data_IF_697011525938
#
_entry.id   IF_697011525938
#
_cell.length_a   1.000
_cell.length_b   1.000
_cell.length_c   1.000
_cell.angle_alpha   90.00
_cell.angle_beta   90.00
_cell.angle_gamma   90.00
#
_symmetry.space_group_name_H-M   'P 1'
#
loop_
_entity.id
_entity.type
_entity.pdbx_description
1 polymer ?
#
# COMPACT_ATOMS: atom_id res chain seq x y z
N UNK A 1 16.50 26.24 -10.75
CA UNK A 1 15.71 25.01 -10.46
C UNK A 1 14.64 24.71 -11.01
N UNK A 2 14.60 22.71 -11.44
CA UNK A 2 14.17 22.12 -12.15
C UNK A 2 12.89 21.58 -12.46
N UNK A 3 12.13 21.79 -13.15
CA UNK A 3 10.96 21.46 -13.04
C UNK A 3 10.40 19.45 -13.70
N UNK A 4 10.14 18.68 -12.64
CA UNK A 4 10.03 17.38 -12.97
C UNK A 4 8.46 17.04 -12.96
N UNK A 5 8.21 16.32 -13.55
CA UNK A 5 6.73 15.98 -14.26
C UNK A 5 6.81 14.25 -13.67
N UNK A 6 6.26 13.81 -12.60
CA UNK A 6 5.95 12.13 -12.48
C UNK A 6 4.32 12.01 -12.77
N UNK A 7 4.45 11.27 -13.84
CA UNK A 7 3.02 10.21 -14.06
C UNK A 7 3.22 9.10 -13.24
N UNK A 8 2.15 9.44 -11.88
CA UNK A 8 2.19 7.80 -10.89
C UNK A 8 0.77 7.18 -11.39
N UNK A 9 0.90 5.94 -10.69
CA UNK A 9 0.09 4.92 -10.73
C UNK A 9 -1.71 5.21 -10.55
N UNK A 10 -2.23 5.24 -10.91
CA UNK A 10 -3.88 4.97 -9.67
C UNK A 10 -4.23 4.46 -9.02
N UNK A 11 -3.33 2.92 -8.90
CA UNK A 11 -3.25 1.87 -7.85
C UNK A 11 -2.53 2.44 -7.14
N UNK A 12 -3.33 2.60 -5.82
CA UNK A 12 -2.37 3.10 -4.30
C UNK A 12 -1.55 1.75 -3.52
N UNK A 13 -1.33 0.91 -4.26
CA UNK A 13 -0.08 -0.35 -4.04
C UNK A 13 0.98 0.56 -4.75
N UNK A 14 0.70 0.13 -6.25
CA UNK A 14 1.64 1.02 -7.14
C UNK A 14 2.50 2.06 -6.69
N UNK A 15 1.43 3.04 -6.42
CA UNK A 15 2.06 3.87 -6.01
C UNK A 15 2.75 3.88 -4.76
N UNK A 16 2.31 3.27 -3.15
CA UNK A 16 3.09 2.94 -2.66
C UNK A 16 4.40 2.57 -2.67
N UNK A 17 4.65 1.87 -3.32
CA UNK A 17 6.07 0.68 -4.34
C UNK A 17 6.64 1.72 -4.78
N UNK A 18 6.37 2.78 -5.52
CA UNK A 18 6.97 3.84 -5.84
C UNK A 18 7.43 4.56 -5.68
N UNK A 19 6.43 4.92 -4.54
CA UNK A 19 7.57 6.54 -3.23
C UNK A 19 8.86 6.13 -3.28
N UNK A 20 9.83 5.01 -2.98
CA UNK A 20 11.42 5.08 -2.90
C UNK A 20 11.89 5.60 -4.02
N UNK A 21 11.69 5.06 -5.13
CA UNK A 21 12.12 5.94 -6.14
C UNK A 21 11.56 7.98 -6.64
N UNK A 22 10.76 8.31 -5.93
CA UNK A 22 10.48 9.61 -5.84
C UNK A 22 11.30 10.12 -4.75
N UNK A 23 11.39 9.24 -3.52
CA UNK A 23 12.18 9.69 -2.80
C UNK A 23 13.73 10.20 -2.93
N UNK A 24 14.24 8.67 -3.78
CA UNK A 24 15.52 9.22 -4.08
C UNK A 24 15.71 10.13 -5.52
N UNK A 25 15.05 10.33 -6.20
CA UNK A 25 14.86 11.71 -7.14
C UNK A 25 14.90 13.08 -6.52
N UNK A 26 14.26 13.32 -5.53
CA UNK A 26 14.18 14.12 -4.53
C UNK A 26 15.41 14.20 -3.67
N UNK A 27 16.34 13.41 -3.38
CA UNK A 27 17.70 13.57 -2.53
C UNK A 27 18.34 13.79 -3.71
N UNK A 28 18.35 13.43 -5.13
CA UNK A 28 19.29 13.57 -5.87
C UNK A 28 19.35 15.18 -6.86
N UNK A 29 17.78 15.76 -6.34
CA UNK A 29 17.30 17.15 -6.76
C UNK A 29 16.76 17.87 -5.79
N UNK A 30 17.27 18.31 -5.08
CA UNK A 30 17.45 19.05 -3.86
C UNK A 30 16.31 20.54 -4.34
N UNK A 31 17.11 20.87 -5.32
CA UNK A 31 16.17 22.17 -5.58
C UNK A 31 15.36 22.06 -6.55
N UNK A 32 14.80 20.81 -6.86
CA UNK A 32 13.94 20.66 -8.19
C UNK A 32 12.31 20.87 -7.61
N UNK A 33 11.65 21.30 -8.46
CA UNK A 33 9.88 21.63 -8.22
C UNK A 33 9.53 20.06 -8.33
N UNK A 34 9.12 19.49 -8.27
CA UNK A 34 8.47 18.02 -8.63
C UNK A 34 6.37 18.51 -9.02
N UNK A 35 5.94 18.18 -9.79
CA UNK A 35 4.52 17.70 -9.92
C UNK A 35 4.29 16.45 -10.16
N UNK A 36 3.67 15.89 -9.39
CA UNK A 36 2.66 14.23 -9.59
C UNK A 36 1.58 14.62 -10.06
N UNK A 37 1.17 13.45 -11.11
CA UNK A 37 0.15 12.91 -11.75
C UNK A 37 0.12 11.63 -10.80
N UNK A 38 -1.76 11.89 -10.41
CA UNK A 38 -2.13 10.61 -9.37
C UNK A 38 -3.39 10.66 -9.69
N UNK A 39 -4.31 9.55 -9.40
CA UNK A 39 -5.47 9.14 -9.00
C UNK A 39 -6.28 9.57 -7.81
N UNK A 40 -7.07 9.97 -7.42
CA UNK A 40 -7.76 10.87 -5.90
C UNK A 40 -7.54 10.07 -4.91
N UNK A 41 -7.35 8.69 -4.82
CA UNK A 41 -7.56 7.52 -3.45
C UNK A 41 -5.51 7.80 -3.54
N UNK A 42 -4.63 7.29 -4.55
CA UNK A 42 -3.48 7.68 -4.65
C UNK A 42 -2.51 8.52 -4.21
N UNK A 43 -3.24 9.96 -4.47
CA UNK A 43 -2.74 11.52 -4.18
C UNK A 43 -2.20 11.46 -3.23
N UNK A 44 -3.00 10.98 -2.28
CA UNK A 44 -2.22 11.09 -0.61
C UNK A 44 -1.47 10.85 -0.20
N UNK A 45 -0.87 9.75 -0.96
CA UNK A 45 0.55 8.95 -0.43
C UNK A 45 1.65 10.40 -1.12
N UNK A 46 1.24 10.98 -1.61
CA UNK A 46 2.42 12.62 -1.85
C UNK A 46 1.99 13.58 -0.82
N UNK A 47 1.14 13.50 -0.10
CA UNK A 47 0.69 15.15 0.79
C UNK A 47 1.72 15.63 1.39
N UNK A 48 2.88 15.16 1.89
CA UNK A 48 3.78 15.10 3.18
C UNK A 48 5.25 15.24 2.24
N UNK A 49 5.29 15.03 1.05
CA UNK A 49 6.63 14.83 0.42
C UNK A 49 7.23 15.96 0.16
N UNK A 50 8.80 16.00 0.81
CA UNK A 50 9.07 17.09 0.24
C UNK A 50 9.44 18.00 -1.03
N UNK A 51 9.44 18.71 -1.73
CA UNK A 51 9.56 19.24 -2.95
C UNK A 51 8.18 18.81 -3.81
N UNK A 52 7.94 18.42 -3.30
CA UNK A 52 6.04 18.33 -4.84
C UNK A 52 5.85 19.65 -4.42
N UNK A 53 5.66 20.50 -4.88
CA UNK A 53 5.06 21.53 -5.08
C UNK A 53 3.70 21.79 -6.29
N UNK A 54 2.83 20.39 -6.62
CA UNK A 54 1.86 20.56 -6.98
C UNK A 54 1.26 18.82 -7.25
N UNK A 55 0.30 18.70 -7.11
CA UNK A 55 -0.53 17.10 -7.31
C UNK A 55 -1.43 17.60 -7.92
N UNK A 56 -1.68 17.52 -9.06
CA UNK A 56 -2.67 17.16 -10.30
C UNK A 56 -3.46 15.58 -10.16
N UNK A 57 -4.62 15.84 -9.24
CA UNK A 57 -5.91 14.71 -9.25
C UNK A 57 -6.35 14.40 -10.96
N UNK A 58 -6.13 13.19 -11.47
CA UNK A 58 -6.79 12.52 -12.28
C UNK A 58 -8.37 11.79 -11.54
N UNK A 59 -9.36 12.18 -12.51
CA UNK A 59 -10.49 11.85 -12.42
C UNK A 59 -11.12 10.97 -13.46
N UNK A 60 -11.40 10.04 -13.11
CA UNK A 60 -11.42 8.75 -14.85
C UNK A 60 -12.65 9.72 -15.40
N UNK A 61 -12.94 10.14 -16.67
CA UNK A 61 -13.99 10.54 -17.54
C UNK A 61 -14.40 9.59 -18.57
N UNK A 62 -15.61 9.51 -18.57
CA UNK A 62 -16.48 9.42 -20.59
C UNK A 62 -14.96 9.56 -21.50
N UNK A 63 -14.75 8.39 -22.18
CA UNK A 63 -14.45 8.95 -23.40
C UNK A 63 -13.04 9.21 -23.10
N UNK A 64 -12.23 8.42 -21.80
CA UNK A 64 -10.65 8.79 -21.69
C UNK A 64 -10.59 10.56 -22.12
N UNK A 65 -11.80 11.67 -21.70
CA UNK A 65 -11.00 12.89 -21.75
C UNK A 65 -10.03 13.70 -20.89
N UNK A 66 -10.15 12.69 -19.64
CA UNK A 66 -9.04 13.46 -18.31
C UNK A 66 -7.70 12.91 -19.17
N UNK A 67 -7.54 12.43 -20.22
CA UNK A 67 -6.05 12.65 -20.48
C UNK A 67 -6.07 13.61 -21.37
N UNK A 68 -6.98 14.07 -22.03
CA UNK A 68 -7.30 15.38 -23.16
C UNK A 68 -6.63 16.80 -22.01
N UNK A 69 -7.36 16.79 -20.97
CA UNK A 69 -7.12 17.64 -19.84
C UNK A 69 -6.11 17.59 -19.47
N UNK A 70 -5.72 16.63 -18.90
CA UNK A 70 -4.22 16.24 -18.30
C UNK A 70 -3.15 17.04 -19.16
N UNK A 71 -2.94 16.30 -20.46
CA UNK A 71 -2.34 17.30 -21.15
C UNK A 71 -2.39 18.89 -21.51
N UNK A 72 -3.40 19.39 -21.73
CA UNK A 72 -3.76 20.81 -21.42
C UNK A 72 -3.22 21.41 -20.29
N UNK A 73 -2.97 21.38 -19.07
CA UNK A 73 -2.80 21.11 -17.94
C UNK A 73 -1.10 21.14 -17.97
N UNK A 74 -0.38 20.09 -18.53
CA UNK A 74 1.08 19.86 -18.78
C UNK A 74 1.52 20.26 -19.58
N UNK A 75 0.95 20.46 -20.55
CA UNK A 75 1.59 21.52 -21.75
C UNK A 75 1.95 22.62 -21.99
N UNK A 76 1.22 23.37 -20.86
CA UNK A 76 1.73 24.86 -20.55
C UNK A 76 3.31 25.21 -19.93
N UNK A 77 4.12 24.16 -19.86
CA UNK A 77 5.24 24.31 -18.71
C UNK A 77 6.65 23.46 -19.95
N UNK A 78 7.11 23.82 -19.96
CA UNK A 78 8.36 23.39 -20.36
C UNK A 78 9.48 22.73 -19.23
N UNK A 79 9.30 21.24 -19.30
CA UNK A 79 9.46 20.51 -18.41
C UNK A 79 10.97 20.08 -18.84
N UNK A 80 11.71 20.09 -17.70
CA UNK A 80 13.21 19.62 -17.63
C UNK A 80 13.55 17.97 -17.75
N UNK A 81 12.67 17.21 -16.97
CA UNK A 81 12.31 16.05 -16.33
C UNK A 81 10.72 15.35 -17.20
N UNK A 82 10.45 14.35 -17.64
CA UNK A 82 8.86 13.83 -17.53
C UNK A 82 9.58 12.35 -17.40
N UNK A 83 9.08 11.74 -15.93
CA UNK A 83 9.08 10.22 -15.62
C UNK A 83 7.07 10.00 -15.80
N UNK A 84 7.26 8.79 -16.44
CA UNK A 84 5.82 8.16 -16.75
C UNK A 84 5.89 6.89 -16.07
N UNK A 85 5.20 6.43 -14.98
CA UNK A 85 5.68 4.97 -14.33
C UNK A 85 4.40 4.40 -14.78
N UNK A 86 3.36 5.30 -15.88
CA UNK A 86 2.38 4.46 -16.22
C UNK A 86 1.97 3.86 -17.74
N UNK A 87 2.54 4.62 -18.38
CA UNK A 87 3.12 4.33 -19.79
C UNK A 87 1.90 4.89 -20.61
N UNK A 88 1.90 6.24 -19.88
CA UNK A 88 0.63 7.03 -20.51
C UNK A 88 1.34 7.44 -22.33
N UNK A 89 0.36 7.53 -23.42
CA UNK A 89 0.87 8.40 -24.26
C UNK A 89 0.59 9.93 -24.63
N UNK A 90 0.00 10.95 -23.38
CA UNK A 90 0.20 12.12 -23.29
C UNK A 90 1.78 12.12 -22.56
N UNK A 91 2.75 11.85 -21.98
CA UNK A 91 3.68 12.18 -21.87
C UNK A 91 4.93 12.64 -23.01
N UNK A 92 4.22 11.89 -23.97
CA UNK A 92 5.07 11.65 -25.56
C UNK A 92 5.04 13.34 -26.01
N UNK A 93 4.08 14.04 -25.80
CA UNK A 93 3.13 15.26 -26.54
C UNK A 93 3.50 16.31 -26.00
N UNK A 94 4.24 16.27 -24.51
CA UNK A 94 5.00 17.40 -24.15
C UNK A 94 5.89 17.66 -24.04
N UNK A 95 6.27 19.21 -23.88
CA UNK A 95 7.50 20.34 -24.11
C UNK A 95 8.24 19.84 -23.13
N UNK A 96 9.36 18.76 -23.59
CA UNK A 96 10.84 18.10 -22.02
C UNK A 96 11.96 17.95 -22.79
N UNK A 97 13.10 18.09 -22.13
CA UNK A 97 14.21 18.10 -22.19
C UNK A 97 14.75 16.48 -21.99
N UNK A 98 14.27 15.87 -21.28
CA UNK A 98 14.51 14.45 -20.65
C UNK A 98 13.15 13.53 -20.59
N UNK A 99 12.62 12.39 -21.24
CA UNK A 99 11.66 11.40 -21.01
C UNK A 99 11.92 10.31 -20.70
N UNK A 100 11.48 9.40 -19.55
CA UNK A 100 11.86 8.39 -19.24
C UNK A 100 10.36 7.62 -18.95
N UNK A 101 10.17 6.37 -19.68
CA UNK A 101 8.86 5.46 -19.31
C UNK A 101 8.82 4.35 -18.93
N UNK A 102 8.63 4.13 -17.64
CA UNK A 102 9.22 2.96 -17.57
C UNK A 102 7.98 2.01 -17.48
N UNK A 103 8.51 0.95 -18.71
CA UNK A 103 7.68 -0.44 -18.95
C UNK A 103 7.68 -1.58 -17.61
N UNK A 104 6.32 -2.02 -17.20
CA UNK A 104 6.57 -2.93 -16.74
C UNK A 104 6.78 -4.26 -17.40
N UNK A 105 7.57 -5.13 -16.31
CA UNK A 105 7.57 -6.55 -16.92
C UNK A 105 7.10 -7.13 -15.56
N UNK A 106 7.10 -8.85 -15.84
CA UNK A 106 6.23 -9.82 -14.78
C UNK A 106 7.33 -10.71 -14.45
N UNK A 107 8.40 -10.47 -14.09
CA UNK A 107 9.29 -11.93 -13.84
C UNK A 107 10.21 -11.71 -12.67
N UNK A 108 9.89 -9.90 -12.09
CA UNK A 108 10.77 -9.92 -10.74
C UNK A 108 9.45 -8.64 -10.26
N UNK A 109 9.89 -8.46 -8.53
CA UNK A 109 9.23 -8.07 -7.45
C UNK A 109 8.93 -6.22 -8.13
N UNK A 110 7.84 -5.49 -8.64
CA UNK A 110 8.00 -4.46 -8.94
C UNK A 110 8.89 -3.50 -8.12
N UNK A 111 9.19 -3.22 -6.89
CA UNK A 111 10.59 -2.81 -6.56
C UNK A 111 11.81 -2.93 -7.21
N UNK A 112 12.25 -4.35 -7.47
CA UNK A 112 13.21 -4.56 -8.14
C UNK A 112 13.17 -4.28 -9.73
N UNK A 113 12.42 -4.11 -10.34
CA UNK A 113 11.89 -3.74 -11.90
C UNK A 113 12.53 -2.32 -11.70
N UNK A 114 11.89 -1.41 -10.71
CA UNK A 114 12.22 0.34 -10.44
C UNK A 114 13.86 0.34 -10.16
N UNK A 115 14.31 -0.58 -9.44
CA UNK A 115 15.83 -0.78 -9.21
C UNK A 115 15.82 -0.72 -10.32
N UNK A 116 16.28 -1.77 -11.01
CA UNK A 116 16.77 -1.94 -12.54
C UNK A 116 16.49 -0.86 -13.63
N UNK A 117 15.46 -0.71 -13.82
CA UNK A 117 15.12 0.09 -15.00
C UNK A 117 15.57 1.06 -14.75
N UNK A 118 15.80 1.94 -13.14
CA UNK A 118 16.17 3.01 -13.40
C UNK A 118 17.56 3.53 -13.16
N UNK A 119 18.24 2.30 -13.21
CA UNK A 119 19.86 1.91 -12.40
C UNK A 119 19.72 2.98 -11.25
N UNK A 120 19.48 2.23 -10.06
CA UNK A 120 19.09 3.33 -8.76
C UNK A 120 20.42 3.04 -7.96
N UNK A 121 20.96 3.65 -7.06
CA UNK A 121 22.30 3.39 -6.50
C UNK A 121 21.94 2.24 -5.64
N UNK A 122 20.80 1.91 -5.11
CA UNK A 122 20.41 1.32 -3.81
C UNK A 122 19.09 1.11 -4.14
N UNK A 123 18.63 0.14 -3.54
CA UNK A 123 16.89 -0.24 -3.80
C UNK A 123 16.36 0.56 -3.18
N UNK A 124 14.86 1.26 -3.77
CA UNK A 124 14.23 2.22 -3.65
C UNK A 124 12.93 1.91 -2.57
N UNK A 125 13.29 1.25 -1.67
CA UNK A 125 12.24 0.97 -0.24
C UNK A 125 11.02 1.98 -0.52
N UNK A 126 9.81 1.79 -0.20
CA UNK A 126 9.09 2.74 0.24
C UNK A 126 8.91 3.42 1.08
N UNK A 127 8.91 4.63 0.93
CA UNK A 127 9.08 6.09 2.04
C UNK A 127 8.09 6.63 2.12
N UNK A 128 7.12 7.19 2.79
CA UNK A 128 5.98 8.04 3.31
C UNK A 128 6.85 9.51 4.19
N UNK A 129 5.62 10.39 4.11
CA UNK A 129 6.48 11.31 5.12
C UNK A 129 4.49 11.50 5.91
N UNK A 130 5.26 12.23 7.43
CA UNK A 130 4.11 12.67 8.07
C UNK A 130 4.65 13.95 8.27
N UNK A 131 3.00 14.97 8.54
CA UNK A 131 2.61 15.51 9.62
C UNK A 131 3.25 15.55 10.85
N UNK A 132 3.75 17.22 11.49
CA UNK A 132 3.77 16.93 12.94
C UNK A 132 2.33 16.84 13.58
N UNK A 133 1.31 17.40 13.19
CA UNK A 133 -0.44 17.03 13.40
C UNK A 133 -0.50 15.22 13.51
N UNK A 134 0.00 14.70 12.44
CA UNK A 134 -0.23 13.00 12.14
C UNK A 134 0.19 12.25 13.04
N UNK A 135 1.85 12.88 13.42
CA UNK A 135 2.50 12.23 14.33
C UNK A 135 1.71 12.42 15.68
N UNK A 136 1.81 13.61 15.98
CA UNK A 136 0.90 13.87 17.46
C UNK A 136 -0.59 13.18 17.74
N UNK A 137 -1.16 12.99 16.70
CA UNK A 137 -2.41 12.01 16.95
C UNK A 137 -2.31 10.45 16.59
N UNK A 138 -1.02 10.31 16.56
CA UNK A 138 -0.66 8.78 16.29
C UNK A 138 0.16 8.59 17.93
N UNK A 139 0.59 9.57 18.53
CA UNK A 139 1.06 9.58 20.00
C UNK A 139 0.23 9.07 21.08
N UNK A 140 -0.72 9.58 20.85
CA UNK A 140 -2.06 10.22 21.89
C UNK A 140 -2.90 8.89 21.63
N UNK A 141 -2.75 8.19 20.60
CA UNK A 141 -3.40 7.15 20.38
C UNK A 141 -2.98 5.43 21.01
N UNK A 142 -1.81 5.66 21.23
CA UNK A 142 -1.00 4.19 21.64
C UNK A 142 0.25 4.49 22.97
N UNK A 143 -0.31 3.30 23.72
CA UNK A 143 0.45 3.76 25.16
C UNK A 143 1.56 2.74 24.67
N UNK A 144 2.76 3.06 25.41
CA UNK A 144 4.15 2.33 26.05
C UNK A 144 3.79 0.90 26.19
N UNK A 145 4.58 0.02 25.90
CA UNK A 145 4.83 -0.97 26.74
C UNK A 145 3.40 -1.91 26.36
N UNK A 146 2.55 -1.09 25.19
CA UNK A 146 1.78 -2.51 24.60
C UNK A 146 2.16 -3.15 23.42
N UNK A 147 1.23 -4.46 22.92
CA UNK A 147 1.97 -4.78 21.31
C UNK A 147 0.69 -4.49 20.95
N UNK A 148 0.85 -3.88 19.42
CA UNK A 148 -0.46 -3.70 18.59
C UNK A 148 -0.35 -4.24 16.95
N UNK A 149 -1.02 -5.18 16.80
CA UNK A 149 -1.56 -6.35 15.91
C UNK A 149 -2.87 -5.72 14.86
N UNK A 150 -1.97 -4.81 13.53
CA UNK A 150 -2.85 -4.63 12.72
C UNK A 150 -3.40 -5.86 12.20
N UNK A 151 -5.01 -5.47 12.13
CA UNK A 151 -5.95 -6.17 11.40
C UNK A 151 -6.55 -5.22 10.05
N UNK A 152 -6.06 -5.53 8.96
CA UNK A 152 -6.36 -5.27 7.34
C UNK A 152 -7.60 -6.12 6.73
N UNK A 153 -8.74 -6.19 6.77
CA UNK A 153 -9.77 -7.20 6.07
C UNK A 153 -10.07 -6.76 5.00
N UNK A 154 -9.52 -5.70 4.05
CA UNK A 154 -9.88 -5.25 3.24
C UNK A 154 -9.14 -6.04 2.00
N UNK A 155 -9.96 -4.92 0.81
CA UNK A 155 -9.63 -5.96 -0.74
C UNK A 155 -10.04 -5.49 -1.77
N UNK A 156 -9.74 -4.82 -2.65
CA UNK A 156 -10.45 -4.43 -4.22
C UNK A 156 -11.22 -5.54 -4.86
N UNK A 157 -10.83 -6.78 -4.40
CA UNK A 157 -11.20 -7.98 -4.81
C UNK A 157 -11.56 -8.68 -4.22
N UNK A 158 -12.94 -9.56 -4.22
CA UNK A 158 -13.19 -10.70 -3.77
C UNK A 158 -12.39 -12.02 -3.30
N UNK A 159 -12.01 -12.51 -4.64
CA UNK A 159 -11.51 -13.91 -4.27
C UNK A 159 -10.36 -14.14 -3.62
N UNK A 160 -9.66 -12.27 -3.36
CA UNK A 160 -8.17 -12.59 -2.62
C UNK A 160 -8.33 -11.99 -1.50
N UNK A 161 -9.88 -12.27 -0.43
CA UNK A 161 -10.11 -11.61 0.85
C UNK A 161 -10.11 -12.26 1.34
N UNK A 162 -9.58 -12.60 2.50
CA UNK A 162 -9.24 -14.04 3.75
C UNK A 162 -10.65 -13.23 4.10
N UNK A 163 -11.74 -14.48 4.84
CA UNK A 163 -13.16 -14.32 5.34
C UNK A 163 -12.73 -13.66 6.53
N UNK A 164 -13.36 -12.92 6.87
CA UNK A 164 -13.84 -12.33 8.00
C UNK A 164 -14.00 -12.92 9.98
N UNK A 165 -14.68 -14.16 9.36
CA UNK A 165 -14.54 -14.59 10.46
C UNK A 165 -13.15 -15.44 11.22
N UNK A 166 -12.17 -15.50 9.98
CA UNK A 166 -10.74 -16.17 10.54
C UNK A 166 -9.96 -15.11 10.61
N UNK A 167 -10.39 -13.91 10.66
CA UNK A 167 -9.77 -12.26 10.92
C UNK A 167 -9.98 -12.59 12.24
N UNK A 168 -11.58 -12.93 13.06
CA UNK A 168 -11.59 -12.93 14.34
C UNK A 168 -11.18 -13.82 15.13
N UNK A 169 -11.23 -15.04 14.21
CA UNK A 169 -10.85 -16.50 15.14
C UNK A 169 -9.31 -16.25 15.21
N UNK A 170 -8.63 -15.65 14.38
CA UNK A 170 -7.45 -15.32 14.68
C UNK A 170 -6.95 -14.45 15.79
N UNK A 171 -7.83 -13.17 15.50
CA UNK A 171 -8.04 -12.23 16.88
C UNK A 171 -7.90 -12.62 18.33
N UNK A 172 -9.00 -13.10 18.09
CA UNK A 172 -9.85 -13.60 19.95
C UNK A 172 -8.13 -14.80 20.22
N UNK A 173 -7.85 -15.83 19.36
CA UNK A 173 -7.05 -16.78 19.84
C UNK A 173 -5.21 -15.69 20.37
N UNK A 174 -5.06 -14.39 19.81
CA UNK A 174 -4.05 -13.68 20.19
C UNK A 174 -4.19 -13.36 21.47
N UNK A 175 -5.40 -12.72 21.29
CA UNK A 175 -6.04 -12.14 22.36
C UNK A 175 -5.93 -12.14 23.62
N UNK A 176 -6.28 -13.97 23.62
CA UNK A 176 -6.34 -14.95 24.86
C UNK A 176 -5.12 -15.12 25.56
N UNK A 177 -4.25 -15.02 24.59
CA UNK A 177 -2.54 -15.52 24.74
C UNK A 177 -2.10 -14.51 25.29
N UNK A 178 -2.09 -13.38 24.85
CA UNK A 178 -1.53 -12.08 25.05
C UNK A 178 -2.32 -10.84 25.67
N UNK A 179 -2.10 -10.63 27.26
CA UNK A 179 -3.16 -9.58 27.38
C UNK A 179 -2.35 -8.09 27.52
N UNK A 180 -1.22 -8.23 26.99
CA UNK A 180 -0.67 -6.70 26.32
C UNK A 180 -1.32 -6.25 24.83
N UNK A 181 -1.83 -7.38 24.38
CA UNK A 181 -2.28 -6.96 22.53
C UNK A 181 -3.51 -6.25 22.32
N UNK A 182 -3.45 -5.04 21.77
CA UNK A 182 -4.31 -4.52 21.29
C UNK A 182 -4.56 -4.51 19.65
N UNK A 183 -5.73 -5.08 19.25
CA UNK A 183 -6.28 -5.05 17.72
C UNK A 183 -6.35 -3.17 17.04
N UNK A 184 -5.09 -3.04 16.28
CA UNK A 184 -5.88 -1.75 15.46
C UNK A 184 -6.34 -2.24 13.89
N UNK A 185 -7.65 -2.02 13.89
CA UNK A 185 -8.71 -2.19 12.91
C UNK A 185 -7.98 -1.36 12.02
N UNK A 186 -8.03 -1.75 10.68
CA UNK A 186 -7.48 -0.52 9.27
C UNK A 186 -8.14 -1.33 8.02
N UNK A 187 -8.68 0.05 7.06
CA UNK A 187 -9.32 -0.20 6.02
C UNK A 187 -9.82 1.38 5.57
N UNK A 188 -10.61 1.19 4.24
CA UNK A 188 -11.41 2.04 4.05
C UNK A 188 -13.02 1.99 5.00
N UNK A 189 -13.63 3.34 5.12
CA UNK A 189 -15.04 3.56 5.83
C UNK A 189 -15.38 2.42 5.13
N UNK A 190 -15.77 2.30 3.75
CA UNK A 190 -17.03 1.02 3.35
C UNK A 190 -16.62 -0.23 4.09
N UNK A 191 -15.10 -0.41 3.94
CA UNK A 191 -14.89 -2.05 4.56
C UNK A 191 -15.22 -1.64 6.20
N UNK A 192 -14.98 -0.83 7.14
CA UNK A 192 -15.75 -0.55 8.38
C UNK A 192 -17.09 -0.94 8.54
N UNK A 193 -17.48 -0.60 7.53
CA UNK A 193 -19.59 -0.53 7.39
C UNK A 193 -19.61 -2.52 7.24
N UNK A 194 -18.46 -3.20 6.31
CA UNK A 194 -19.33 -4.41 6.32
C UNK A 194 -17.62 -5.02 6.70
N UNK A 195 -16.92 -4.82 7.31
CA UNK A 195 -16.22 -6.88 7.89
C UNK A 195 -15.94 -5.73 9.99
N UNK A 196 -16.32 -4.62 10.22
CA UNK A 196 -15.72 -4.36 11.58
C UNK A 196 -16.73 -5.14 12.50
N UNK A 197 -18.19 -5.63 12.20
CA UNK A 197 -18.95 -6.50 13.50
C UNK A 197 -18.62 -8.16 13.37
N UNK A 198 -18.53 -8.28 12.42
CA UNK A 198 -17.50 -9.63 12.11
C UNK A 198 -16.26 -10.29 12.96
N UNK A 199 -15.19 -8.98 12.59
CA UNK A 199 -14.18 -8.98 12.97
C UNK A 199 -14.26 -9.10 14.94
N UNK A 200 -15.25 -7.89 15.23
CA UNK A 200 -15.05 -8.12 16.52
C UNK A 200 -16.21 -8.94 17.62
N UNK A 201 -16.64 -9.81 17.08
CA UNK A 201 -17.82 -10.51 17.07
C UNK A 201 -16.75 -11.50 18.51
N UNK A 202 -17.58 -11.12 19.76
CA UNK A 202 -17.14 -11.38 20.89
C UNK A 202 -15.62 -11.21 21.67
N UNK A 203 -15.20 -10.49 21.01
CA UNK A 203 -13.84 -9.50 21.40
C UNK A 203 -14.44 -8.15 22.56
N UNK A 204 -13.96 -8.04 23.21
CA UNK A 204 -13.91 -6.88 24.37
C UNK A 204 -14.01 -5.38 23.12
N UNK A 205 -14.40 -4.26 23.62
CA UNK A 205 -14.00 -3.12 22.68
C UNK A 205 -12.41 -2.17 23.41
N UNK A 206 -12.82 -2.68 24.73
CA UNK A 206 -11.32 -2.05 25.28
C UNK A 206 -9.67 -1.89 24.95
N UNK A 207 -9.82 -2.95 24.31
CA UNK A 207 -8.58 -3.71 23.29
C UNK A 207 -8.38 -3.01 22.22
N UNK A 208 -9.82 -2.12 21.67
CA UNK A 208 -9.72 -2.19 20.07
C UNK A 208 -9.22 -0.29 19.74
N UNK A 209 -8.62 -0.17 18.66
CA UNK A 209 -8.40 1.02 18.24
C UNK A 209 -8.84 0.69 16.62
N UNK A 210 -9.94 2.08 16.71
CA UNK A 210 -10.38 1.71 14.91
C UNK A 210 -9.94 2.79 14.68
N UNK A 211 -9.05 2.42 13.70
CA UNK A 211 -8.58 4.00 12.03
C UNK A 211 -9.15 3.47 11.06
N UNK A 212 -10.38 2.73 10.53
CA UNK A 212 -11.09 2.41 9.48
C UNK A 212 -11.48 3.78 9.01
N UNK A 213 -11.20 4.42 7.63
CA UNK A 213 -11.82 5.36 6.96
C UNK A 213 -10.41 6.76 7.05
N UNK A 214 -9.52 6.48 7.93
CA UNK A 214 -8.45 7.72 8.07
C UNK A 214 -7.12 7.81 6.99
N UNK A 215 -6.65 9.09 6.45
CA UNK A 215 -6.12 8.99 5.17
C UNK A 215 -5.14 8.19 4.86
N UNK A 216 -4.07 7.99 4.16
CA UNK A 216 -3.27 7.57 4.22
C UNK A 216 -2.16 7.70 5.15
N UNK A 217 -1.79 8.85 4.79
CA UNK A 217 -0.29 9.10 5.88
C UNK A 217 -0.73 9.66 7.05
N UNK A 218 -2.29 9.67 7.46
CA UNK A 218 -2.24 9.54 8.96
C UNK A 218 -2.14 7.65 9.34
N UNK A 219 -2.74 7.42 8.93
CA UNK A 219 -3.06 5.44 8.57
C UNK A 219 -1.30 4.85 8.67
N UNK A 220 -0.39 5.58 8.07
CA UNK A 220 1.18 5.20 8.28
C UNK A 220 1.69 5.72 9.28
N UNK A 221 1.42 6.89 9.71
CA UNK A 221 1.63 7.53 11.24
C UNK A 221 1.48 6.48 12.17
N UNK A 222 -0.21 5.80 12.02
CA UNK A 222 -0.70 5.19 13.10
C UNK A 222 0.26 3.59 13.17
N UNK A 223 1.07 3.05 12.02
CA UNK A 223 1.66 1.98 11.63
C UNK A 223 2.78 2.11 12.22
N UNK A 224 3.23 2.96 12.23
CA UNK A 224 4.40 3.04 12.57
C UNK A 224 4.67 2.91 14.41
N UNK A 225 3.51 2.81 15.24
CA UNK A 225 3.45 2.93 16.73
C UNK A 225 2.88 1.34 16.72
N UNK A 226 3.24 0.99 15.51
CA UNK A 226 2.45 -0.93 15.39
C UNK A 226 3.81 -1.99 15.62
N UNK A 227 3.41 -3.40 16.04
CA UNK A 227 4.03 -4.51 15.78
C UNK A 227 4.03 -5.48 14.86
N UNK A 228 2.73 -5.53 14.35
CA UNK A 228 3.09 -6.82 13.05
C UNK A 228 1.79 -6.07 12.40
N UNK A 229 1.61 -6.26 11.08
CA UNK A 229 0.52 -6.49 10.23
C UNK A 229 0.13 -7.71 9.75
N UNK A 230 -1.10 -7.96 10.05
CA UNK A 230 -1.89 -9.04 8.86
C UNK A 230 -3.17 -8.74 8.28
N UNK A 231 -2.72 -8.82 6.95
CA UNK A 231 -4.16 -8.35 6.18
C UNK A 231 -3.89 -8.93 4.71
N UNK A 232 -4.97 -8.49 3.85
CA UNK A 232 -4.26 -9.62 1.91
C UNK A 232 -3.87 -8.31 1.63
N UNK A 233 -3.28 -9.29 0.25
CA UNK A 233 -2.49 -8.17 -0.42
C UNK A 233 -3.36 -6.72 -1.60
N UNK A 234 -3.12 -5.82 -0.68
CA UNK A 234 -3.70 -4.49 -0.92
C UNK A 234 -2.63 -3.62 -0.56
N UNK A 235 -3.01 -2.31 -0.87
CA UNK A 235 -2.38 -0.84 -0.93
C UNK A 235 -1.90 -0.79 0.72
N UNK A 236 -2.47 -1.66 1.91
CA UNK A 236 -2.41 -0.81 3.11
C UNK A 236 -1.29 -2.24 3.88
N UNK A 237 -1.23 -3.31 3.16
CA UNK A 237 0.15 -4.11 3.28
C UNK A 237 1.27 -3.46 2.80
N UNK A 238 1.14 -2.99 2.00
CA UNK A 238 2.61 -1.97 1.15
C UNK A 238 2.67 -0.86 1.97
N UNK A 239 1.68 -0.48 2.41
CA UNK A 239 1.85 1.08 3.49
C UNK A 239 2.32 0.41 4.83
N UNK A 240 2.13 -0.74 5.45
CA UNK A 240 3.18 -1.36 6.25
C UNK A 240 4.62 -1.49 6.58
N UNK A 241 4.26 -2.23 5.06
CA UNK A 241 6.35 -2.36 5.01
C UNK A 241 6.69 -0.83 5.07
N UNK A 242 6.21 0.17 3.97
CA UNK A 242 6.75 1.34 4.29
C UNK A 242 6.83 1.95 5.95
N UNK A 243 6.02 1.30 6.57
CA UNK A 243 5.89 2.33 8.25
C UNK A 243 7.15 1.04 8.95
N UNK A 244 7.45 0.22 8.22
CA UNK A 244 8.80 -0.43 8.82
C UNK A 244 8.72 -1.67 9.74
N UNK A 245 7.28 -2.10 9.92
CA UNK A 245 6.50 -2.64 10.96
C UNK A 245 6.66 -4.23 10.39
N UNK A 246 6.49 -5.28 10.71
CA UNK A 246 6.58 -6.85 10.42
C UNK A 246 5.33 -7.17 9.83
N UNK A 247 5.19 -7.15 8.45
CA UNK A 247 3.86 -7.57 7.80
C UNK A 247 3.96 -8.47 7.23
N UNK A 248 3.04 -9.49 7.68
CA UNK A 248 2.03 -10.60 6.83
C UNK A 248 1.25 -10.20 5.52
N UNK A 249 1.47 -10.43 4.60
CA UNK A 249 0.43 -10.57 3.43
C UNK A 249 0.12 -12.15 3.31
N UNK A 250 -1.24 -11.72 2.95
CA UNK A 250 -2.17 -13.20 2.74
C UNK A 250 -2.78 -13.34 1.17
N UNK A 251 -1.76 -14.18 0.60
CA UNK A 251 -2.00 -14.14 -0.94
C UNK A 251 -2.61 -15.23 -1.25
N UNK A 252 -3.45 -15.39 -2.20
CA UNK A 252 -4.65 -16.54 -3.29
C UNK A 252 -4.40 -16.57 -4.38
N UNK A 253 -5.66 -15.79 -4.80
CA UNK A 253 -5.45 -15.72 -6.72
C UNK A 253 -4.19 -14.54 -7.29
N UNK A 254 -4.02 -14.03 -6.63
CA UNK A 254 -2.27 -13.08 -7.08
C UNK A 254 -1.29 -13.35 -7.11
N UNK A 255 -0.87 -12.91 -7.65
CA UNK A 255 0.62 -12.80 -8.14
C UNK A 255 1.73 -12.65 -6.83
N UNK A 256 1.81 -13.12 -6.31
CA UNK A 256 2.64 -13.32 -4.68
C UNK A 256 4.65 -12.25 -5.19
N UNK A 257 4.84 -13.28 -6.38
CA UNK A 257 6.03 -12.75 -7.15
C UNK A 257 6.67 -10.88 -7.16
N UNK A 258 5.14 -10.54 -7.60
CA UNK A 258 5.48 -9.27 -8.20
C UNK A 258 4.71 -8.25 -6.66
N UNK A 259 4.39 -8.16 -6.11
CA UNK A 259 3.30 -8.00 -4.87
C UNK A 259 3.66 -8.58 -3.28
N UNK A 260 4.25 -9.49 -3.34
CA UNK A 260 4.39 -9.92 -1.78
C UNK A 260 5.38 -8.50 -0.67
N UNK A 261 4.96 -8.37 0.32
CA UNK A 261 5.73 -8.22 1.66
C UNK A 261 7.00 -7.25 1.30
N UNK A 262 7.68 -6.44 0.93
CA UNK A 262 9.20 -6.40 0.22
C UNK A 262 10.12 -5.89 1.71
N UNK A 263 11.37 -6.48 1.33
CA UNK A 263 12.27 -6.64 2.26
C UNK A 263 12.03 -7.81 3.41
N UNK A 264 13.06 -7.60 5.00
CA UNK A 264 13.63 -8.34 5.54
C UNK A 264 11.95 -8.62 6.44
N UNK A 265 11.35 -7.82 6.51
CA UNK A 265 10.10 -7.67 7.94
C UNK A 265 8.93 -8.40 7.05
N UNK A 266 9.33 -8.49 5.56
CA UNK A 266 7.96 -9.28 5.02
C UNK A 266 7.57 -10.34 4.93
N UNK A 267 6.50 -10.58 4.79
CA UNK A 267 6.26 -12.57 5.28
C UNK A 267 4.97 -12.38 4.33
N UNK A 268 4.91 -13.85 3.55
CA UNK A 268 3.90 -14.66 2.88
C UNK A 268 3.43 -15.94 2.75
N UNK A 269 1.98 -15.31 3.56
CA UNK A 269 1.10 -16.90 4.07
C UNK A 269 0.29 -16.69 2.29
N UNK A 270 1.00 -17.95 1.57
CA UNK A 270 -0.15 -17.98 0.42
C UNK A 270 -1.26 -19.67 0.62
N UNK A 271 -2.42 -19.54 0.27
CA UNK A 271 -3.07 -20.44 0.27
C UNK A 271 -2.49 -21.74 -0.57
N UNK A 272 -2.73 -23.25 -0.45
CA UNK A 272 -2.21 -24.02 -1.25
C UNK A 272 -1.89 -24.51 -2.82
N UNK A 273 -3.02 -23.60 -3.26
CA UNK A 273 -2.54 -23.08 -4.23
C UNK A 273 -1.60 -22.07 -5.03
N UNK A 274 -1.22 -21.75 -5.97
CA UNK A 274 -0.06 -20.75 -6.10
C UNK A 274 -1.03 -19.99 -7.03
N UNK A 275 0.14 -18.92 -8.20
CA UNK A 275 -0.50 -18.25 -9.03
C UNK A 275 -1.05 -18.58 -10.30
N UNK A 276 -0.13 -19.75 -10.88
CA UNK A 276 -0.25 -20.61 -11.94
C UNK A 276 -1.16 -21.62 -11.81
N UNK A 277 -1.44 -22.37 -10.81
CA UNK A 277 -2.66 -23.01 -10.66
C UNK A 277 -4.09 -22.20 -10.74
N UNK A 278 -4.09 -20.67 -10.36
CA UNK A 278 -5.26 -20.29 -10.32
C UNK A 278 -5.45 -19.22 -11.89
N UNK A 279 -4.55 -19.70 -12.88
CA UNK A 279 -4.74 -18.78 -13.66
C UNK A 279 -5.27 -20.07 -14.60
N UNK A 280 -5.56 -21.28 -14.23
CA UNK A 280 -6.10 -22.45 -15.23
C UNK A 280 -7.68 -23.06 -15.12
N UNK A 281 -7.96 -21.57 -13.64
CA UNK A 281 -9.59 -22.22 -13.38
C UNK A 281 -9.89 -20.51 -13.52
N UNK A 282 -11.40 -20.83 -13.67
CA UNK A 282 -12.37 -19.89 -13.49
C UNK A 282 -12.70 -19.00 -12.66
N UNK A 283 -12.26 -18.29 -11.87
CA UNK A 283 -12.43 -17.44 -10.38
C UNK A 283 -13.34 -16.51 -10.47
N UNK A 284 -14.55 -16.97 -9.56
CA UNK A 284 -16.05 -16.50 -9.43
C UNK A 284 -15.20 -14.92 -8.63
N UNK A 285 -15.29 -13.65 -8.87
CA UNK A 285 -15.69 -12.58 -8.46
C UNK A 285 -16.38 -12.64 -6.81
N UNK A 286 -17.39 -13.26 -6.50
CA UNK A 286 -18.10 -13.25 -5.90
C UNK A 286 -17.67 -14.29 -4.38
N UNK A 287 -17.32 -15.11 -4.64
CA UNK A 287 -16.48 -15.79 -3.62
C UNK A 287 -14.98 -15.43 -3.18
N UNK A 288 -15.00 -16.17 -1.86
CA UNK A 288 -13.04 -15.68 -1.51
C UNK A 288 -12.56 -17.58 -2.02
N UNK A 289 -11.13 -16.83 -2.35
CA UNK A 289 -10.23 -18.28 -2.60
C UNK A 289 -9.17 -18.74 -1.35
N UNK A 290 -9.69 -17.76 -0.45
CA UNK A 290 -8.48 -18.01 0.83
C UNK A 290 -8.63 -18.77 1.93
N UNK A 291 -9.26 -19.37 2.11
CA UNK A 291 -10.03 -20.64 2.83
C UNK A 291 -8.45 -21.48 2.93
N UNK A 292 -8.01 -21.92 2.46
CA UNK A 292 -7.13 -22.92 2.40
C UNK A 292 -5.72 -22.56 3.93
N UNK A 293 -6.03 -21.20 3.72
CA UNK A 293 -4.82 -20.20 4.32
C UNK A 293 -5.97 -20.47 5.87
N UNK A 294 -5.50 -21.21 6.73
CA UNK A 294 -6.39 -21.72 8.31
C UNK A 294 -5.74 -20.56 9.43
N UNK A 295 -6.47 -20.58 10.28
CA UNK A 295 -6.09 -19.95 11.29
C UNK A 295 -5.08 -20.25 11.80
N UNK A 296 -4.74 -21.59 12.13
CA UNK A 296 -3.75 -22.59 13.06
C UNK A 296 -2.41 -22.05 11.75
N UNK A 297 -2.30 -22.18 10.20
CA UNK A 297 -1.17 -22.00 9.77
C UNK A 297 -0.43 -20.45 9.93
N UNK A 298 -1.84 -19.24 10.52
CA UNK A 298 -1.59 -18.29 11.02
C UNK A 298 -0.74 -17.96 11.63
N UNK A 299 -1.32 -18.31 12.81
CA UNK A 299 -1.25 -18.53 14.28
C UNK A 299 0.29 -19.27 14.36
N UNK A 300 0.93 -20.17 14.28
CA UNK A 300 2.05 -21.44 14.09
C UNK A 300 2.83 -20.04 13.33
N UNK A 301 2.72 -19.70 12.32
CA UNK A 301 4.07 -18.53 11.63
C UNK A 301 4.08 -17.68 12.43
N UNK A 302 3.31 -16.98 13.39
CA UNK A 302 3.70 -15.61 14.59
C UNK A 302 4.53 -16.43 15.31
N UNK A 303 4.05 -17.44 15.97
CA UNK A 303 5.08 -17.98 17.40
C UNK A 303 6.33 -18.82 16.62
N UNK A 304 6.29 -19.15 15.63
CA UNK A 304 8.05 -19.64 15.05
C UNK A 304 8.96 -18.55 14.82
N UNK A 305 8.16 -17.22 14.13
CA UNK A 305 8.93 -16.16 13.52
C UNK A 305 9.03 -15.36 15.01
N UNK A 306 8.50 -15.95 16.00
CA UNK A 306 8.48 -14.63 17.06
C UNK A 306 7.77 -13.11 16.93
N UNK A 307 6.87 -12.90 16.09
CA UNK A 307 6.22 -11.78 15.42
C UNK A 307 5.81 -10.89 16.43
N UNK A 308 4.95 -11.85 17.57
CA UNK A 308 4.37 -10.50 18.64
C UNK A 308 4.81 -11.75 19.70
#
# INVERSE_FOLDING_TARGET
MKKILVISSNLIGDCILSTGLINQLIKNNSESKITIVSGPTSAQVYKNFPNIENIIIIKKRRFSYHWYFLWKICIKIKWDIVIDLRSSLISYFLFKNKHIIFKHTNNEHKINQLHNYFNLPETPHPKIYNSNDEESKSKAMFQKDKQYLVIAPGGNWGPKIWPAYNFNQLSNELLKKNPNLFLVLSGSYNERLKYKEDILKNINNDRIIDIMGENITQTHSFYKKCNLFIGNDSGLMHLAVASGINTIGLFGPTNDSLYRPYGKKGYTIRTTKNYEDFKKVKIDKNLSYMDSITVKKVLNFIEINKLL
#
